data_IF_360421882757
#
_entry.id   IF_360421882757
#
_cell.length_a   1.000
_cell.length_b   1.000
_cell.length_c   1.000
_cell.angle_alpha   90.00
_cell.angle_beta   90.00
_cell.angle_gamma   90.00
#
_symmetry.space_group_name_H-M   'P 1'
#
loop_
_entity.id
_entity.type
_entity.pdbx_description
1 polymer ?
#
# COMPACT_ATOMS: atom_id res chain seq x y z
N UNK A 1 15.90 -3.69 28.99
CA UNK A 1 15.27 -2.82 27.71
C UNK A 1 14.74 -1.72 28.44
N UNK A 2 15.31 -0.43 28.76
CA UNK A 2 14.51 0.46 29.06
C UNK A 2 13.97 1.16 28.04
N UNK A 3 12.61 1.14 27.57
CA UNK A 3 11.55 1.93 27.27
C UNK A 3 11.07 3.07 27.15
N UNK A 4 12.16 4.15 26.18
CA UNK A 4 11.29 5.30 27.14
C UNK A 4 10.05 5.63 26.01
N UNK A 5 9.21 6.01 27.19
CA UNK A 5 7.92 6.40 26.94
C UNK A 5 8.22 7.96 27.08
N UNK A 6 7.76 8.64 25.59
CA UNK A 6 7.52 10.18 25.51
C UNK A 6 6.16 9.94 24.88
N UNK A 7 5.49 11.35 25.25
CA UNK A 7 4.34 11.65 25.21
C UNK A 7 4.14 11.50 23.46
N UNK A 8 5.65 11.73 22.37
CA UNK A 8 5.24 11.46 21.03
C UNK A 8 4.71 10.13 20.30
N UNK A 9 6.11 9.08 21.71
CA UNK A 9 5.58 7.77 21.24
C UNK A 9 4.26 7.10 21.90
N UNK A 10 3.84 7.89 22.54
CA UNK A 10 2.04 7.67 23.15
C UNK A 10 1.31 7.95 22.60
N UNK A 11 1.42 8.88 21.34
CA UNK A 11 0.29 9.42 20.90
C UNK A 11 0.68 9.02 18.84
N UNK A 12 2.10 9.05 18.47
CA UNK A 12 1.82 8.78 17.24
C UNK A 12 2.59 8.05 17.15
N UNK A 13 3.10 6.51 17.76
CA UNK A 13 4.04 5.57 17.71
C UNK A 13 2.66 4.60 17.05
N UNK A 14 2.93 3.97 15.88
CA UNK A 14 2.25 2.78 15.96
C UNK A 14 3.55 1.80 15.29
N UNK A 15 3.03 0.20 14.88
CA UNK A 15 3.94 -0.91 14.75
C UNK A 15 3.81 -1.42 13.25
N UNK A 16 4.36 -0.89 12.23
CA UNK A 16 4.38 -1.50 10.79
C UNK A 16 5.23 -3.42 11.00
N UNK A 17 4.53 -4.40 10.95
CA UNK A 17 5.30 -5.67 9.92
C UNK A 17 5.19 -5.56 8.71
N UNK A 18 6.56 -6.03 8.07
CA UNK A 18 6.79 -6.50 6.74
C UNK A 18 7.26 -7.95 6.75
N UNK A 19 5.96 -8.56 6.13
CA UNK A 19 6.35 -9.96 5.85
C UNK A 19 7.18 -10.55 4.14
N UNK A 20 8.10 -10.66 4.05
CA UNK A 20 8.85 -10.82 2.98
C UNK A 20 8.57 -12.76 2.60
N UNK A 21 7.81 -13.34 1.63
CA UNK A 21 7.85 -14.48 1.10
C UNK A 21 8.81 -14.84 0.25
N UNK A 22 10.34 -15.75 0.44
CA UNK A 22 10.62 -15.89 -0.78
C UNK A 22 9.89 -16.67 -1.82
N UNK A 23 9.78 -16.73 -3.09
CA UNK A 23 8.95 -17.80 -4.05
C UNK A 23 9.85 -19.10 -4.53
N UNK A 24 11.12 -19.03 -3.95
CA UNK A 24 12.16 -20.69 -4.48
C UNK A 24 11.48 -21.52 -3.16
N UNK A 25 11.86 -20.89 -2.12
CA UNK A 25 11.56 -21.88 -0.52
C UNK A 25 10.07 -21.62 0.16
N UNK A 26 9.59 -20.45 -0.11
CA UNK A 26 8.74 -20.09 0.95
C UNK A 26 8.83 -19.77 2.08
N UNK A 27 10.45 -19.75 2.26
CA UNK A 27 10.10 -19.11 3.57
C UNK A 27 9.82 -17.51 3.95
N UNK A 28 8.99 -17.08 4.76
CA UNK A 28 9.07 -15.91 5.33
C UNK A 28 9.61 -15.45 6.12
N UNK A 29 10.32 -13.87 5.73
CA UNK A 29 11.03 -13.62 7.06
C UNK A 29 9.90 -12.01 7.53
N UNK A 30 9.76 -12.19 8.63
CA UNK A 30 9.45 -10.96 9.49
C UNK A 30 9.66 -9.73 10.04
N UNK A 31 9.50 -8.96 9.63
CA UNK A 31 9.71 -7.18 10.53
C UNK A 31 9.16 -6.89 11.07
N UNK A 32 9.64 -6.20 12.42
CA UNK A 32 8.51 -5.21 12.87
C UNK A 32 8.90 -3.84 13.42
N UNK A 33 8.78 -2.40 13.17
CA UNK A 33 9.23 -1.23 12.94
C UNK A 33 8.51 -0.57 13.41
N UNK A 34 8.38 0.41 14.34
CA UNK A 34 7.59 2.04 14.83
C UNK A 34 7.73 2.72 13.57
N UNK A 35 6.09 2.81 13.37
CA UNK A 35 6.02 4.22 12.65
C UNK A 35 5.59 5.10 13.16
N UNK A 36 6.07 6.54 12.39
CA UNK A 36 5.27 8.14 13.36
C UNK A 36 4.49 8.77 12.17
N UNK A 37 4.50 7.85 11.28
CA UNK A 37 3.80 8.86 9.77
C UNK A 37 3.80 6.94 8.70
N UNK A 38 2.68 7.45 8.43
CA UNK A 38 2.47 6.40 6.83
C UNK A 38 2.93 7.54 5.82
N UNK A 39 4.10 6.97 4.74
CA UNK A 39 4.04 7.53 3.61
C UNK A 39 3.53 7.05 2.29
N UNK A 40 2.16 7.51 1.80
CA UNK A 40 1.67 6.84 0.91
C UNK A 40 1.67 7.25 -0.24
N UNK A 41 2.35 6.53 -1.28
CA UNK A 41 2.76 6.68 -2.90
C UNK A 41 0.72 6.81 -3.65
N UNK A 42 0.77 7.79 -4.13
CA UNK A 42 0.02 8.19 -5.37
C UNK A 42 0.04 6.96 -6.37
N UNK A 43 -0.85 5.97 -6.94
CA UNK A 43 -0.54 4.96 -7.27
C UNK A 43 -0.66 5.66 -9.32
N UNK A 44 -0.04 4.85 -10.04
CA UNK A 44 -0.02 5.64 -11.37
C UNK A 44 -1.17 5.39 -12.11
N UNK A 45 -1.70 5.67 -13.01
CA UNK A 45 -3.14 5.19 -13.66
C UNK A 45 -3.25 3.72 -14.29
N UNK A 46 -2.06 2.69 -14.71
CA UNK A 46 -2.10 1.02 -14.80
C UNK A 46 -2.44 0.94 -13.58
N UNK A 47 -1.57 0.94 -12.29
CA UNK A 47 -1.82 0.31 -10.74
C UNK A 47 -3.06 0.94 -10.28
N UNK A 48 -3.62 1.62 -10.66
CA UNK A 48 -4.85 1.70 -10.20
C UNK A 48 -6.03 1.04 -10.65
N UNK A 49 -6.09 0.64 -11.95
CA UNK A 49 -6.89 -0.02 -12.66
C UNK A 49 -6.80 -1.53 -11.79
N UNK A 50 -5.67 -2.02 -11.42
CA UNK A 50 -5.47 -3.49 -11.15
C UNK A 50 -6.18 -3.33 -9.30
N UNK A 51 -6.05 -2.38 -8.94
CA UNK A 51 -6.38 -2.54 -7.55
C UNK A 51 -7.65 -2.61 -7.28
N UNK A 52 -8.72 -1.67 -8.46
CA UNK A 52 -9.84 -1.41 -8.61
C UNK A 52 -10.57 -2.77 -8.65
N UNK A 53 -9.86 -3.50 -10.00
CA UNK A 53 -10.60 -4.62 -10.07
C UNK A 53 -10.75 -6.25 -8.90
N UNK A 54 -9.46 -5.99 -7.76
CA UNK A 54 -9.53 -7.43 -6.70
C UNK A 54 -10.31 -6.96 -5.61
N UNK A 55 -11.20 -5.68 -5.44
CA UNK A 55 -12.21 -5.34 -4.84
C UNK A 55 -13.97 -5.69 -5.19
N UNK A 56 -13.52 -6.31 -6.03
CA UNK A 56 -15.50 -6.83 -7.17
C UNK A 56 -16.56 -6.91 -5.43
N UNK A 57 -16.89 -5.79 -5.54
CA UNK A 57 -18.19 -5.51 -4.70
C UNK A 57 -18.43 -3.89 -4.92
N UNK A 58 -19.66 -3.92 -5.74
CA UNK A 58 -20.77 -3.10 -5.06
C UNK A 58 -20.73 -1.40 -5.55
N UNK A 59 -21.60 -0.97 -6.84
CA UNK A 59 -21.74 0.55 -7.50
C UNK A 59 -21.43 1.70 -5.68
N UNK A 60 -20.96 2.58 -6.10
CA UNK A 60 -21.20 4.05 -6.07
C UNK A 60 -21.73 4.13 -7.58
N UNK A 61 -22.94 5.13 -7.35
CA UNK A 61 -23.74 5.58 -8.73
C UNK A 61 -23.00 5.21 -10.34
N UNK A 62 -23.55 4.62 -10.57
CA UNK A 62 -23.19 4.61 -12.38
C UNK A 62 -23.06 6.43 -12.85
N UNK A 63 -21.89 6.34 -13.08
CA UNK A 63 -22.10 8.13 -13.50
C UNK A 63 -23.02 8.31 -14.67
N UNK A 64 -23.90 9.48 -14.52
CA UNK A 64 -25.34 9.49 -15.41
C UNK A 64 -24.55 9.26 -16.30
N UNK A 65 -25.55 8.03 -18.02
CA UNK A 65 -24.84 7.66 -19.31
C UNK A 65 -24.24 9.00 -20.23
N UNK A 66 -22.84 8.29 -20.18
CA UNK A 66 -21.96 9.71 -20.97
C UNK A 66 -22.65 10.62 -21.84
N UNK A 67 -22.90 11.37 -21.49
CA UNK A 67 -23.53 12.54 -22.66
C UNK A 67 -22.16 12.76 -23.21
N UNK A 68 -22.42 13.46 -24.42
CA UNK A 68 -21.46 14.12 -25.71
C UNK A 68 -20.93 14.72 -24.95
N UNK A 69 -20.97 15.88 -23.65
CA UNK A 69 -20.60 16.46 -23.12
C UNK A 69 -19.12 15.80 -21.60
N UNK A 70 -19.61 14.47 -22.10
CA UNK A 70 -18.68 13.67 -20.51
C UNK A 70 -17.71 13.18 -21.91
N UNK A 71 -17.60 13.17 -22.80
CA UNK A 71 -16.58 12.46 -23.66
C UNK A 71 -15.84 13.69 -24.32
N UNK A 72 -16.48 15.01 -24.52
CA UNK A 72 -15.73 16.12 -24.52
C UNK A 72 -14.66 16.54 -23.48
N UNK A 73 -15.30 16.46 -22.19
CA UNK A 73 -14.41 16.73 -21.16
C UNK A 73 -13.30 15.38 -21.03
N UNK A 74 -13.43 14.49 -21.18
CA UNK A 74 -12.59 13.09 -21.20
C UNK A 74 -11.64 13.56 -22.35
N UNK A 75 -11.70 13.95 -23.44
CA UNK A 75 -10.58 14.57 -24.48
C UNK A 75 -9.90 15.76 -23.94
N UNK A 76 -10.46 16.86 -22.84
CA UNK A 76 -9.55 17.77 -22.66
C UNK A 76 -9.20 17.57 -21.64
N UNK A 77 -9.08 16.46 -21.16
CA UNK A 77 -7.94 16.27 -19.61
C UNK A 77 -9.13 16.70 -18.29
N UNK A 78 -9.77 16.69 -18.66
CA UNK A 78 -10.87 17.63 -17.44
C UNK A 78 -11.81 16.80 -16.32
N UNK A 79 -11.49 15.69 -16.51
CA UNK A 79 -12.11 14.74 -15.55
C UNK A 79 -11.32 13.84 -14.52
N UNK A 80 -11.14 14.51 -13.69
CA UNK A 80 -10.11 14.17 -12.32
C UNK A 80 -11.18 12.91 -11.60
N UNK A 81 -10.65 11.71 -11.50
CA UNK A 81 -11.54 11.00 -10.82
C UNK A 81 -10.87 11.09 -9.75
N UNK A 82 -12.05 11.29 -8.29
CA UNK A 82 -11.07 11.58 -7.00
C UNK A 82 -10.32 10.40 -6.57
N UNK A 83 -9.50 9.97 -6.29
CA UNK A 83 -9.02 9.27 -5.41
C UNK A 83 -9.18 9.00 -4.16
N UNK A 84 -9.80 8.29 -3.62
CA UNK A 84 -9.91 7.58 -2.14
C UNK A 84 -8.86 7.30 -1.49
N UNK A 85 -8.52 7.88 -0.06
CA UNK A 85 -7.39 7.36 1.03
C UNK A 85 -7.22 5.67 1.20
N UNK A 86 -8.52 5.59 1.03
CA UNK A 86 -8.79 3.69 1.76
C UNK A 86 -8.03 3.29 0.27
N UNK A 87 -8.06 3.57 -0.83
CA UNK A 87 -7.56 3.09 -2.31
C UNK A 87 -6.02 3.23 -1.51
N UNK A 88 -5.45 4.03 -1.16
CA UNK A 88 -3.89 4.38 -1.04
C UNK A 88 -3.52 3.78 0.39
N UNK A 89 -4.52 3.65 1.46
CA UNK A 89 -3.94 2.55 2.66
C UNK A 89 -3.97 0.87 1.82
N UNK A 90 -4.82 0.88 1.48
CA UNK A 90 -5.09 -0.62 0.86
C UNK A 90 -3.94 -0.93 0.08
N UNK A 91 -3.27 0.14 -0.81
CA UNK A 91 -2.43 -0.53 -1.73
C UNK A 91 -1.41 -0.11 -0.98
N UNK A 92 -1.21 0.41 -0.21
CA UNK A 92 0.24 0.51 1.05
C UNK A 92 0.27 -0.93 1.95
N UNK A 93 -0.73 -1.53 2.02
CA UNK A 93 -0.94 -2.83 2.64
C UNK A 93 -0.99 -4.13 1.63
N UNK A 94 -1.09 -4.17 0.14
CA UNK A 94 -1.22 -4.83 -0.54
C UNK A 94 0.33 -5.26 -0.65
N UNK A 95 0.18 -7.06 -0.93
CA UNK A 95 1.91 -7.44 -1.97
C UNK A 95 2.09 -7.06 -3.13
N UNK A 96 3.46 -6.65 -3.03
CA UNK A 96 3.96 -6.41 -3.54
C UNK A 96 5.44 -7.14 -4.03
N UNK A 97 5.87 -7.22 -5.49
CA UNK A 97 6.72 -8.20 -5.79
C UNK A 97 8.61 -7.62 -6.16
N UNK A 98 8.92 -8.19 -5.56
CA UNK A 98 10.38 -7.96 -5.14
C UNK A 98 11.19 -8.43 -6.47
N UNK A 99 11.21 -7.94 -7.44
CA UNK A 99 11.67 -8.83 -8.80
C UNK A 99 13.07 -8.33 -9.49
N UNK A 100 13.88 -8.74 -10.16
CA UNK A 100 15.14 -8.01 -11.25
C UNK A 100 15.73 -7.37 -10.30
N UNK A 101 16.01 -5.88 -10.21
CA UNK A 101 16.91 -4.96 -9.82
C UNK A 101 16.60 -5.14 -7.89
N UNK A 102 15.39 -5.60 -7.76
CA UNK A 102 14.77 -5.33 -6.55
C UNK A 102 14.47 -6.56 -5.81
N UNK A 103 15.19 -7.55 -6.06
CA UNK A 103 15.11 -9.33 -5.65
C UNK A 103 15.97 -9.46 -4.13
N UNK A 104 15.09 -9.95 -3.45
CA UNK A 104 15.39 -10.47 -2.23
C UNK A 104 16.43 -11.51 -1.91
N UNK A 105 17.55 -11.39 -1.29
CA UNK A 105 18.45 -11.97 -0.22
C UNK A 105 18.17 -12.94 0.55
N UNK A 106 17.50 -14.09 0.26
CA UNK A 106 16.25 -15.08 1.17
C UNK A 106 17.67 -15.90 2.24
N UNK A 107 17.62 -15.62 3.35
CA UNK A 107 18.23 -16.59 4.65
C UNK A 107 18.56 -18.15 4.52
N UNK A 108 17.51 -18.40 3.89
CA UNK A 108 17.55 -20.02 3.86
C UNK A 108 17.92 -20.45 2.79
N UNK A 109 17.76 -19.66 1.43
CA UNK A 109 18.41 -20.18 0.45
C UNK A 109 20.02 -19.28 0.30
N UNK A 110 20.72 -18.18 1.04
CA UNK A 110 21.57 -17.61 0.89
C UNK A 110 21.74 -17.02 -0.82
N UNK A 111 21.31 -17.18 -1.25
CA UNK A 111 20.82 -16.56 -2.78
C UNK A 111 19.81 -15.11 -3.30
N UNK A 112 20.06 -14.37 -4.01
CA UNK A 112 19.01 -13.25 -4.54
C UNK A 112 17.69 -14.31 -4.94
N UNK A 113 16.34 -14.03 -4.57
CA UNK A 113 15.22 -15.01 -5.41
C UNK A 113 14.28 -13.66 -5.39
N UNK A 114 13.06 -13.90 -6.00
CA UNK A 114 12.33 -13.57 -6.15
C UNK A 114 11.73 -13.36 -5.16
N UNK A 115 10.62 -12.23 -4.27
CA UNK A 115 9.51 -12.99 -2.73
C UNK A 115 8.42 -11.39 -3.36
N UNK A 116 7.62 -12.07 -2.80
CA UNK A 116 6.55 -11.32 -2.16
C UNK A 116 6.50 -10.41 -0.57
N UNK A 117 6.67 -9.05 -0.66
CA UNK A 117 6.20 -8.45 0.09
C UNK A 117 4.98 -7.63 0.62
N UNK A 118 4.38 -8.12 2.18
CA UNK A 118 3.33 -7.33 2.36
C UNK A 118 4.01 -6.54 3.46
N UNK A 119 2.69 -5.44 3.81
CA UNK A 119 2.78 -4.55 4.63
C UNK A 119 2.07 -4.80 5.89
N UNK A 120 1.35 -4.66 6.91
CA UNK A 120 0.59 -4.56 7.88
C UNK A 120 0.59 -3.76 9.29
N UNK A 121 -0.44 -3.22 8.96
CA UNK A 121 -0.11 -2.36 10.99
C UNK A 121 -0.81 -3.01 11.87
N UNK A 122 0.02 -3.73 12.47
CA UNK A 122 -0.22 -4.46 13.89
C UNK A 122 -0.91 -3.71 15.30
N UNK A 123 -0.25 -2.22 15.09
CA UNK A 123 -0.84 -1.39 15.80
C UNK A 123 -0.91 -0.22 15.67
N UNK A 124 -1.90 0.60 15.69
CA UNK A 124 -2.08 2.27 14.84
C UNK A 124 -2.24 2.34 16.19
N UNK A 125 -1.48 3.96 16.43
CA UNK A 125 -1.56 4.78 16.83
C UNK A 125 -2.79 5.31 17.42
N UNK A 126 -2.61 6.59 18.50
CA UNK A 126 -3.93 7.21 19.22
C UNK A 126 -4.11 8.49 17.80
N UNK A 127 -2.95 9.30 16.90
CA UNK A 127 -3.16 10.05 16.47
C UNK A 127 -2.04 9.36 15.20
N UNK A 128 -2.89 9.12 14.17
CA UNK A 128 -2.18 8.93 12.87
C UNK A 128 -2.06 10.35 12.12
N UNK A 129 -0.33 10.23 12.18
CA UNK A 129 0.03 10.99 10.73
C UNK A 129 0.14 11.07 9.49
N UNK A 130 -0.50 11.27 8.17
CA UNK A 130 -0.15 10.42 6.78
C UNK A 130 0.83 11.64 6.15
N UNK A 131 1.49 10.91 5.31
CA UNK A 131 2.47 12.04 4.10
C UNK A 131 1.84 11.44 2.67
N UNK A 132 1.88 12.13 1.59
CA UNK A 132 0.80 12.08 0.59
C UNK A 132 2.25 12.15 -0.60
#
# INVERSE_FOLDING_TARGET
KVEEYSLISDLFEGTLRSDVRCTSCGNVSTTCESFFDLSLEIPKEPELKRVQRERGDNALPEAPQPSMFSMITNFVGLTSQPLALETLLHTFCTSSDLNNANQYRCEACKQKVDASKVLSLTRLPEVLCIHI
#
